data_IF_529747010709
#
_entry.id   IF_529747010709
#
_cell.length_a   1.000
_cell.length_b   1.000
_cell.length_c   1.000
_cell.angle_alpha   90.00
_cell.angle_beta   90.00
_cell.angle_gamma   90.00
#
_symmetry.space_group_name_H-M   'P 1'
#
loop_
_entity.id
_entity.type
_entity.pdbx_description
1 polymer ?
#
# COMPACT_ATOMS: atom_id res chain seq x y z
N UNK A 1 -54.72 8.22 -5.46
CA UNK A 1 -56.14 7.02 -5.04
C UNK A 1 -55.69 6.02 -5.58
N UNK A 2 -55.94 4.85 -5.41
CA UNK A 2 -55.80 3.21 -6.25
C UNK A 2 -55.38 2.97 -7.17
N UNK A 3 -53.80 2.84 -6.46
CA UNK A 3 -53.15 1.01 -7.54
C UNK A 3 -51.98 0.95 -7.25
N UNK A 4 -51.51 1.05 -5.82
CA UNK A 4 -50.09 0.33 -5.16
C UNK A 4 -50.63 -0.61 -3.76
N UNK A 5 -51.81 -0.80 -3.28
CA UNK A 5 -52.09 -1.51 -1.90
C UNK A 5 -52.25 -2.51 -2.17
N UNK A 6 -52.04 -3.69 -3.03
CA UNK A 6 -51.44 -5.04 -3.04
C UNK A 6 -50.49 -6.19 -3.45
N UNK A 7 -49.82 -6.71 -2.14
CA UNK A 7 -48.75 -6.79 -2.32
C UNK A 7 -48.05 -6.83 -0.68
N UNK A 8 -48.40 -6.25 0.46
CA UNK A 8 -48.38 -6.65 1.75
C UNK A 8 -48.96 -7.66 2.25
N UNK A 9 -48.53 -8.67 2.40
CA UNK A 9 -49.23 -10.22 3.02
C UNK A 9 -48.42 -11.20 2.87
N UNK A 10 -47.74 -11.26 3.70
CA UNK A 10 -47.12 -13.10 3.59
C UNK A 10 -45.38 -12.32 3.71
N UNK A 11 -44.34 -11.88 4.37
CA UNK A 11 -44.42 -13.28 5.66
C UNK A 11 -43.91 -12.25 7.04
N UNK A 12 -44.39 -12.75 8.56
CA UNK A 12 -44.23 -11.94 9.40
C UNK A 12 -42.74 -12.95 10.33
N UNK A 13 -42.08 -12.18 10.75
CA UNK A 13 -41.00 -12.74 11.11
C UNK A 13 -40.38 -14.05 12.31
N UNK A 14 -39.47 -14.45 12.01
CA UNK A 14 -39.01 -14.23 13.43
C UNK A 14 -37.21 -13.83 13.30
N UNK A 15 -37.16 -12.88 13.31
CA UNK A 15 -35.65 -12.15 14.28
C UNK A 15 -35.46 -13.02 15.38
N UNK A 16 -34.98 -13.98 15.42
CA UNK A 16 -34.36 -14.83 16.78
C UNK A 16 -33.39 -16.05 16.70
N UNK A 17 -32.24 -16.07 16.11
CA UNK A 17 -30.77 -16.82 16.27
C UNK A 17 -29.59 -16.45 15.81
N UNK A 18 -29.04 -15.74 16.33
CA UNK A 18 -27.28 -15.17 15.83
C UNK A 18 -26.83 -15.10 17.25
N UNK A 19 -27.33 -15.18 18.39
CA UNK A 19 -26.26 -14.82 19.81
C UNK A 19 -26.44 -16.04 20.84
N UNK A 20 -25.72 -17.20 20.30
CA UNK A 20 -25.51 -18.47 21.14
C UNK A 20 -24.52 -19.32 20.42
N UNK A 21 -23.06 -18.73 20.35
CA UNK A 21 -22.19 -19.92 20.39
C UNK A 21 -21.03 -19.10 21.24
N UNK A 22 -21.01 -18.82 22.16
CA UNK A 22 -20.22 -18.55 23.07
C UNK A 22 -20.64 -19.65 24.69
N UNK A 23 -19.18 -20.22 25.08
CA UNK A 23 -19.38 -20.65 26.07
C UNK A 23 -19.67 -21.86 26.52
N UNK A 24 -18.63 -23.10 26.64
CA UNK A 24 -18.81 -24.63 27.56
C UNK A 24 -16.94 -24.90 26.91
N UNK A 25 -16.20 -24.22 27.69
CA UNK A 25 -15.58 -24.77 29.08
C UNK A 25 -16.12 -26.10 29.41
N UNK A 26 -15.07 -27.23 29.57
CA UNK A 26 -14.04 -27.41 29.85
C UNK A 26 -13.10 -28.58 29.92
N UNK A 27 -12.18 -29.12 30.28
CA UNK A 27 -11.18 -30.27 30.31
C UNK A 27 -11.10 -31.21 29.39
N UNK A 28 -9.68 -31.40 29.23
CA UNK A 28 -8.60 -32.66 29.02
C UNK A 28 -7.14 -32.36 29.07
N UNK A 29 -6.38 -32.14 30.43
CA UNK A 29 -5.34 -32.46 30.47
C UNK A 29 -4.99 -33.90 30.37
N UNK A 30 -4.44 -34.64 29.65
CA UNK A 30 -3.74 -35.70 29.98
C UNK A 30 -2.59 -35.33 29.37
N UNK A 31 -1.41 -36.22 30.05
CA UNK A 31 0.47 -35.98 29.79
C UNK A 31 0.72 -36.80 28.40
N UNK A 32 1.56 -36.98 27.66
CA UNK A 32 2.13 -37.65 26.92
C UNK A 32 3.92 -36.95 26.75
N UNK A 33 4.07 -37.71 27.94
CA UNK A 33 6.03 -37.81 28.30
C UNK A 33 6.02 -38.89 27.13
N UNK A 34 7.31 -38.71 25.97
CA UNK A 34 7.44 -39.69 24.93
C UNK A 34 9.36 -39.25 24.91
N UNK A 35 10.10 -39.14 25.24
CA UNK A 35 11.87 -39.52 24.79
C UNK A 35 11.66 -40.18 23.36
N UNK A 36 12.62 -38.92 22.73
CA UNK A 36 13.41 -39.85 21.46
C UNK A 36 14.26 -39.03 21.23
N UNK A 37 15.83 -40.21 21.67
CA UNK A 37 17.54 -39.37 21.58
C UNK A 37 17.53 -39.37 19.89
N UNK A 38 18.36 -38.43 19.47
CA UNK A 38 19.98 -38.93 18.91
C UNK A 38 19.79 -39.38 17.38
N UNK A 39 20.14 -38.60 16.75
CA UNK A 39 21.22 -39.04 15.68
C UNK A 39 21.93 -38.04 15.36
N UNK A 40 23.35 -38.54 15.27
CA UNK A 40 24.57 -38.00 15.16
C UNK A 40 25.05 -38.61 13.75
N UNK A 41 25.29 -37.88 13.19
CA UNK A 41 25.97 -38.62 11.58
C UNK A 41 27.61 -37.24 11.18
N UNK A 42 28.45 -37.16 11.15
CA UNK A 42 29.86 -37.59 11.03
C UNK A 42 29.33 -37.08 9.55
N UNK A 43 30.14 -36.40 8.88
CA UNK A 43 31.90 -35.84 8.82
C UNK A 43 32.52 -37.07 7.91
N UNK A 44 33.27 -36.75 7.01
CA UNK A 44 34.18 -36.98 6.27
C UNK A 44 35.21 -36.35 5.57
N UNK A 45 36.30 -35.63 6.18
CA UNK A 45 37.34 -34.94 5.54
C UNK A 45 37.63 -35.18 4.43
N UNK A 46 38.41 -34.64 3.81
CA UNK A 46 39.84 -35.15 2.94
C UNK A 46 40.46 -33.56 2.17
N UNK A 47 41.27 -32.77 2.68
CA UNK A 47 42.29 -32.11 1.96
C UNK A 47 43.49 -32.71 1.68
N UNK A 48 44.58 -32.76 0.71
CA UNK A 48 45.18 -31.10 0.43
C UNK A 48 45.60 -30.83 -0.75
N UNK A 49 46.01 -29.16 -0.79
CA UNK A 49 47.29 -29.14 -1.29
C UNK A 49 47.75 -28.55 -2.35
N UNK A 50 48.16 -27.70 -2.85
CA UNK A 50 48.88 -26.51 -2.25
C UNK A 50 49.51 -25.91 -3.91
N UNK A 51 49.68 -24.70 -3.32
CA UNK A 51 50.02 -23.21 -4.20
C UNK A 51 51.33 -23.34 -5.10
N UNK A 52 51.92 -22.26 -5.93
CA UNK A 52 52.85 -21.74 -6.43
C UNK A 52 53.01 -22.54 -7.82
N UNK A 53 53.79 -21.28 -8.97
CA UNK A 53 53.67 -19.61 -8.75
C UNK A 53 54.32 -19.94 -10.25
N UNK A 54 55.02 -18.47 -11.04
CA UNK A 54 56.11 -18.38 -12.13
C UNK A 54 55.20 -19.11 -13.70
N UNK A 55 55.56 -18.71 -14.64
CA UNK A 55 56.22 -16.86 -14.85
C UNK A 55 56.34 -17.16 -16.71
N UNK A 56 56.69 -15.88 -17.33
CA UNK A 56 57.36 -15.61 -18.63
C UNK A 56 56.40 -15.48 -19.48
N UNK A 57 55.73 -15.06 -20.15
CA UNK A 57 56.43 -13.75 -21.17
C UNK A 57 57.86 -14.80 -22.93
N UNK A 58 56.79 -14.99 -23.88
CA UNK A 58 57.41 -13.82 -25.01
C UNK A 58 56.72 -14.35 -26.49
N UNK A 59 56.42 -13.35 -26.78
CA UNK A 59 56.70 -13.47 -28.80
C UNK A 59 55.66 -13.88 -29.21
N UNK A 60 55.02 -12.80 -30.32
CA UNK A 60 54.89 -13.22 -31.86
C UNK A 60 55.69 -13.10 -32.63
N UNK A 61 55.95 -13.02 -33.95
CA UNK A 61 55.63 -12.09 -34.60
C UNK A 61 55.54 -12.59 -36.22
N UNK A 62 54.51 -11.75 -37.02
CA UNK A 62 54.34 -11.47 -38.48
C UNK A 62 53.42 -12.68 -39.20
N UNK A 63 52.04 -11.67 -39.76
CA UNK A 63 52.23 -10.96 -41.06
C UNK A 63 52.25 -11.48 -42.33
N UNK A 64 51.16 -11.24 -43.03
CA UNK A 64 51.18 -11.05 -44.09
C UNK A 64 50.16 -10.39 -45.06
N UNK A 65 50.10 -9.78 -45.76
CA UNK A 65 49.69 -8.56 -46.29
C UNK A 65 48.57 -8.55 -47.57
N UNK A 66 48.18 -7.60 -47.96
CA UNK A 66 47.73 -7.52 -49.54
C UNK A 66 46.58 -7.95 -49.80
N UNK A 67 45.13 -7.31 -49.90
CA UNK A 67 45.02 -5.64 -51.27
C UNK A 67 43.80 -5.10 -50.81
N UNK A 68 43.14 -4.25 -50.91
CA UNK A 68 42.88 -3.33 -51.42
C UNK A 68 42.19 -2.13 -51.31
N UNK A 69 41.96 -0.88 -51.99
CA UNK A 69 41.39 0.20 -51.48
C UNK A 69 39.86 0.60 -51.50
N UNK A 70 39.66 1.43 -50.40
CA UNK A 70 38.11 2.15 -50.71
C UNK A 70 37.98 3.16 -50.13
N UNK A 71 38.01 4.48 -50.55
CA UNK A 71 38.75 5.36 -50.00
C UNK A 71 36.99 6.48 -49.98
N UNK A 72 37.00 6.97 -48.41
CA UNK A 72 36.33 8.09 -47.84
C UNK A 72 34.75 7.45 -48.07
N UNK A 73 33.99 7.96 -46.39
CA UNK A 73 33.49 8.82 -45.76
C UNK A 73 33.13 8.49 -44.26
N UNK A 74 33.18 9.83 -43.79
CA UNK A 74 33.50 9.93 -42.49
C UNK A 74 31.91 9.00 -41.70
N UNK A 75 32.41 7.81 -40.74
CA UNK A 75 31.57 7.44 -39.67
C UNK A 75 32.28 8.04 -38.17
N UNK A 76 31.12 9.22 -37.79
CA UNK A 76 31.40 9.87 -36.14
C UNK A 76 31.08 8.73 -35.44
N UNK A 77 32.18 7.73 -34.98
CA UNK A 77 32.85 7.01 -33.81
C UNK A 77 32.30 7.96 -32.87
N UNK A 78 31.29 8.30 -31.82
CA UNK A 78 30.83 8.52 -30.38
C UNK A 78 31.90 7.54 -29.66
N UNK A 79 32.77 8.29 -29.69
CA UNK A 79 34.08 7.77 -28.04
C UNK A 79 32.91 7.78 -27.07
N UNK A 80 32.44 7.04 -26.51
CA UNK A 80 31.84 7.15 -25.13
C UNK A 80 33.06 7.01 -24.21
N UNK A 81 33.32 8.97 -24.18
CA UNK A 81 34.39 8.98 -22.66
C UNK A 81 33.77 8.67 -21.93
N UNK A 82 34.06 7.80 -20.78
CA UNK A 82 33.72 6.93 -19.57
C UNK A 82 34.57 7.74 -18.88
N UNK A 83 33.93 9.27 -18.48
CA UNK A 83 34.11 9.90 -17.85
C UNK A 83 32.66 10.54 -17.06
N UNK A 84 32.08 9.66 -17.21
CA UNK A 84 30.46 10.02 -16.80
C UNK A 84 30.84 9.76 -15.18
N UNK A 85 31.47 10.33 -14.33
CA UNK A 85 31.60 10.25 -12.93
C UNK A 85 30.87 9.72 -12.30
N UNK A 86 31.26 8.25 -11.56
CA UNK A 86 31.14 7.23 -10.61
C UNK A 86 30.57 8.60 -9.67
N UNK A 87 29.27 8.98 -9.34
CA UNK A 87 28.71 9.57 -8.17
C UNK A 87 28.95 7.99 -7.26
N UNK A 88 29.93 7.85 -6.24
CA UNK A 88 29.91 7.36 -5.49
C UNK A 88 28.79 7.89 -4.47
N UNK A 89 27.67 7.32 -4.63
CA UNK A 89 26.85 7.77 -3.85
C UNK A 89 26.79 6.83 -2.40
N UNK A 90 27.61 7.44 -1.96
CA UNK A 90 27.34 6.96 -0.23
C UNK A 90 25.90 7.05 0.70
N UNK A 91 25.12 6.19 0.89
CA UNK A 91 24.25 6.23 0.68
C UNK A 91 23.72 7.36 2.03
N UNK A 92 22.85 8.38 1.97
CA UNK A 92 22.77 9.27 3.37
C UNK A 92 21.82 8.58 3.97
N UNK A 93 22.44 9.07 5.37
CA UNK A 93 22.50 8.61 6.77
C UNK A 93 22.25 9.25 7.42
N UNK A 94 20.48 9.09 8.09
CA UNK A 94 19.50 9.46 8.62
C UNK A 94 19.83 9.62 10.55
N UNK A 95 19.31 10.23 11.44
CA UNK A 95 20.01 10.02 12.54
C UNK A 95 18.83 9.75 12.93
N UNK A 96 17.95 8.28 13.25
CA UNK A 96 16.88 7.70 13.86
C UNK A 96 16.84 7.83 15.45
N UNK A 97 15.88 7.63 16.22
CA UNK A 97 15.48 7.11 17.53
C UNK A 97 16.26 6.42 18.29
N UNK A 98 16.43 5.21 17.53
CA UNK A 98 17.29 3.98 18.28
C UNK A 98 18.81 4.06 17.41
N UNK A 99 18.76 4.67 16.78
CA UNK A 99 20.54 4.39 15.93
C UNK A 99 20.15 5.60 14.40
N UNK A 100 20.89 5.03 13.68
CA UNK A 100 21.46 5.78 12.80
C UNK A 100 21.05 5.11 11.31
N UNK A 101 19.87 5.41 10.44
CA UNK A 101 19.77 4.11 9.03
C UNK A 101 19.81 4.70 7.75
N UNK A 102 19.80 4.38 6.82
CA UNK A 102 19.88 5.03 5.37
C UNK A 102 18.70 3.84 4.60
N UNK A 103 18.47 5.23 3.59
CA UNK A 103 17.67 4.57 2.11
C UNK A 103 18.08 3.75 1.70
N UNK A 104 17.85 2.19 1.18
CA UNK A 104 18.45 1.43 -0.09
C UNK A 104 17.56 1.76 -0.97
N UNK A 105 17.86 0.99 -2.30
CA UNK A 105 17.15 1.16 -3.88
C UNK A 105 15.97 0.24 -3.69
N UNK A 106 16.00 -0.39 -2.71
CA UNK A 106 14.55 -1.45 -2.43
C UNK A 106 13.32 -0.60 -1.93
N UNK A 107 14.07 0.41 -0.81
CA UNK A 107 13.08 1.18 -0.36
C UNK A 107 12.36 2.49 -1.30
N UNK A 108 13.18 2.75 -2.16
CA UNK A 108 13.03 3.80 -3.25
C UNK A 108 11.92 3.06 -4.13
N UNK A 109 12.20 1.76 -4.55
CA UNK A 109 10.81 1.30 -5.08
C UNK A 109 9.92 0.85 -4.60
N UNK A 110 9.92 0.45 -3.42
CA UNK A 110 8.35 0.29 -2.56
C UNK A 110 8.31 1.80 -2.63
N UNK A 111 8.57 2.47 -2.08
CA UNK A 111 8.10 4.32 -2.22
C UNK A 111 7.13 4.47 -3.46
N UNK A 112 7.81 4.37 -4.52
CA UNK A 112 7.69 4.67 -5.69
C UNK A 112 6.32 3.65 -6.34
N UNK A 113 6.43 2.41 -6.24
CA UNK A 113 5.23 1.63 -6.49
C UNK A 113 3.88 1.99 -5.65
N UNK A 114 4.22 2.31 -4.08
CA UNK A 114 3.00 2.57 -3.02
C UNK A 114 2.39 4.05 -3.67
N UNK A 115 3.11 5.45 -4.13
CA UNK A 115 2.68 6.64 -4.57
C UNK A 115 1.85 6.09 -6.15
N UNK A 116 2.37 5.23 -7.48
CA UNK A 116 2.24 4.82 -8.34
C UNK A 116 0.29 4.12 -7.77
N UNK A 117 0.72 3.31 -6.94
CA UNK A 117 -0.63 2.80 -6.34
C UNK A 117 -1.61 3.62 -6.14
N UNK A 118 -1.30 4.51 -5.54
CA UNK A 118 -2.06 5.90 -5.06
C UNK A 118 -2.68 6.65 -5.96
N UNK A 119 -1.88 6.98 -6.83
CA UNK A 119 -2.01 8.37 -8.03
C UNK A 119 -2.97 7.13 -8.83
N UNK A 120 -3.07 5.71 -8.99
CA UNK A 120 -3.79 5.65 -10.01
C UNK A 120 -4.99 4.74 -9.76
N UNK A 121 -5.06 5.08 -7.93
CA UNK A 121 -6.13 5.16 -7.30
C UNK A 121 -7.29 6.34 -7.19
N UNK A 122 -6.29 7.56 -7.14
CA UNK A 122 -7.13 8.82 -7.23
C UNK A 122 -7.38 9.00 -8.89
N UNK A 123 -6.32 8.72 -10.07
CA UNK A 123 -7.38 8.82 -11.19
C UNK A 123 -8.17 7.89 -11.57
N UNK A 124 -8.10 6.77 -11.15
CA UNK A 124 -9.77 6.10 -11.62
C UNK A 124 -11.26 6.43 -10.73
N UNK A 125 -10.53 7.28 -9.56
CA UNK A 125 -11.95 7.33 -8.69
C UNK A 125 -11.95 9.05 -9.43
N UNK A 126 -11.29 10.04 -9.45
CA UNK A 126 -11.46 11.16 -10.30
C UNK A 126 -11.95 11.05 -11.45
N UNK A 127 -11.71 10.47 -12.14
CA UNK A 127 -12.10 9.86 -13.64
C UNK A 127 -13.90 9.24 -13.50
N UNK A 128 -14.23 8.33 -12.95
CA UNK A 128 -15.44 8.18 -12.21
C UNK A 128 -16.42 9.51 -12.25
N UNK A 129 -15.92 9.28 -10.73
CA UNK A 129 -16.52 10.86 -9.94
C UNK A 129 -16.83 11.86 -10.94
N UNK A 130 -15.89 12.56 -12.05
CA UNK A 130 -16.02 13.37 -12.32
C UNK A 130 -17.60 13.27 -13.84
N UNK A 131 -17.42 12.13 -13.82
CA UNK A 131 -18.85 11.66 -14.99
C UNK A 131 -20.35 12.51 -14.46
N UNK A 132 -20.51 12.52 -12.70
CA UNK A 132 -21.39 12.78 -12.03
C UNK A 132 -21.95 14.57 -12.29
N UNK A 133 -20.84 15.10 -13.06
CA UNK A 133 -21.36 16.36 -13.28
C UNK A 133 -21.43 16.71 -14.72
N UNK A 134 -21.29 15.75 -15.94
CA UNK A 134 -21.56 15.95 -17.16
C UNK A 134 -22.96 15.96 -17.19
N UNK A 135 -23.85 16.53 -17.94
CA UNK A 135 -24.54 16.74 -18.45
C UNK A 135 -25.41 15.02 -19.05
N UNK A 136 -26.82 14.87 -19.17
CA UNK A 136 -27.35 13.72 -19.73
C UNK A 136 -27.24 13.73 -21.24
N UNK A 137 -27.29 13.13 -21.92
CA UNK A 137 -26.92 12.95 -23.43
C UNK A 137 -25.29 12.86 -23.83
N UNK A 138 -24.12 13.60 -22.89
CA UNK A 138 -23.12 13.87 -23.39
C UNK A 138 -22.00 12.36 -24.05
N UNK A 139 -21.17 11.92 -25.13
CA UNK A 139 -20.80 11.25 -25.32
C UNK A 139 -19.82 10.64 -24.47
N UNK A 140 -18.68 11.96 -23.71
CA UNK A 140 -18.05 11.67 -22.71
C UNK A 140 -18.50 10.74 -21.48
N UNK A 141 -19.63 11.07 -20.92
CA UNK A 141 -20.27 10.44 -20.38
C UNK A 141 -20.61 8.73 -20.01
N UNK A 142 -21.21 8.78 -21.45
CA UNK A 142 -21.38 7.51 -21.92
C UNK A 142 -20.06 6.29 -22.36
N UNK A 143 -18.65 7.35 -22.57
CA UNK A 143 -18.22 6.39 -22.95
C UNK A 143 -17.36 6.10 -21.31
N UNK A 144 -17.66 7.11 -20.46
CA UNK A 144 -16.81 6.77 -19.43
C UNK A 144 -17.77 5.50 -17.98
N UNK A 145 -18.76 5.78 -18.56
CA UNK A 145 -20.42 4.45 -17.68
C UNK A 145 -19.64 3.53 -18.79
N UNK A 146 -19.21 3.74 -19.83
CA UNK A 146 -18.91 2.07 -20.56
C UNK A 146 -17.51 1.08 -19.62
N UNK A 147 -17.14 1.95 -19.07
CA UNK A 147 -15.66 1.79 -17.97
C UNK A 147 -15.88 1.78 -16.84
N UNK A 148 -16.88 2.47 -15.99
CA UNK A 148 -16.99 1.93 -14.41
C UNK A 148 -16.57 1.19 -13.62
N UNK A 149 -16.48 0.02 -14.18
CA UNK A 149 -16.45 -1.43 -13.09
C UNK A 149 -15.00 -1.55 -13.29
N UNK A 150 -14.06 -1.61 -14.78
CA UNK A 150 -12.96 -1.49 -14.75
C UNK A 150 -12.06 -0.52 -14.44
N UNK A 151 -12.22 0.55 -13.93
CA UNK A 151 -11.90 1.66 -13.42
C UNK A 151 -12.08 1.50 -11.90
N UNK A 152 -13.38 1.20 -11.87
CA UNK A 152 -13.43 0.59 -10.37
C UNK A 152 -12.30 -0.32 -9.55
N UNK A 153 -12.51 -1.84 -10.65
CA UNK A 153 -11.32 -2.07 -10.37
C UNK A 153 -9.52 -1.90 -10.70
N UNK A 154 -9.49 -1.24 -11.07
CA UNK A 154 -8.22 -0.14 -11.09
C UNK A 154 -7.72 0.01 -10.48
N UNK A 155 -8.94 1.32 -9.42
CA UNK A 155 -8.61 2.18 -8.18
C UNK A 155 -8.93 1.01 -7.10
N UNK A 156 -9.36 0.18 -7.22
CA UNK A 156 -9.48 -0.71 -5.68
C UNK A 156 -8.11 -1.46 -5.82
N UNK A 157 -7.60 -2.18 -7.04
CA UNK A 157 -6.31 -2.65 -7.64
C UNK A 157 -4.59 -1.42 -6.53
N UNK A 158 -4.96 -0.04 -7.16
CA UNK A 158 -4.21 0.63 -6.90
C UNK A 158 -3.86 0.77 -5.52
N UNK A 159 -5.24 0.71 -4.94
CA UNK A 159 -5.45 0.72 -3.10
C UNK A 159 -4.73 0.22 -2.46
N UNK A 160 -4.93 -1.11 -2.78
CA UNK A 160 -4.43 -2.36 -2.39
C UNK A 160 -2.89 -2.70 -2.68
N UNK A 161 -2.31 -2.16 -3.65
CA UNK A 161 -0.58 -1.89 -4.04
C UNK A 161 -0.25 -1.24 -2.93
N UNK A 162 -1.13 0.22 -2.73
CA UNK A 162 -0.60 0.45 -1.94
C UNK A 162 -0.42 0.50 -0.83
N UNK A 163 -1.49 -0.20 0.23
CA UNK A 163 -1.61 -0.80 1.27
C UNK A 163 -0.72 -1.85 1.46
N UNK A 164 -0.44 -2.87 0.41
CA UNK A 164 0.59 -3.76 1.05
C UNK A 164 1.89 -2.86 0.72
N UNK A 165 2.31 -1.47 0.23
CA UNK A 165 3.92 -1.59 0.36
C UNK A 165 3.93 -0.21 1.59
N UNK A 166 2.77 0.33 1.61
CA UNK A 166 2.72 1.42 2.73
C UNK A 166 4.06 0.80 4.24
N UNK A 167 4.66 1.97 4.71
CA UNK A 167 5.42 1.68 5.99
C UNK A 167 4.37 2.48 6.92
N UNK A 168 3.89 1.42 7.89
CA UNK A 168 3.58 1.80 8.57
C UNK A 168 4.12 1.27 10.23
N UNK A 169 4.22 1.81 11.50
CA UNK A 169 5.08 1.48 12.59
C UNK A 169 4.19 0.79 13.39
N UNK A 170 2.67 0.33 13.22
CA UNK A 170 1.49 0.37 14.24
C UNK A 170 1.29 -1.36 12.83
N UNK A 171 1.79 -2.29 12.96
CA UNK A 171 1.37 -3.76 12.46
C UNK A 171 -0.13 -4.28 12.46
N UNK A 172 -0.70 -3.99 13.74
CA UNK A 172 -2.14 -4.17 13.82
C UNK A 172 -2.84 -3.40 12.93
N UNK A 173 -2.49 -1.95 12.67
CA UNK A 173 -3.18 -0.93 11.81
C UNK A 173 -3.24 -1.11 10.65
N UNK A 174 -1.76 -1.62 10.08
CA UNK A 174 -2.03 -2.17 8.90
C UNK A 174 -2.46 -3.28 8.17
N UNK A 175 -2.48 -4.46 8.92
CA UNK A 175 -3.24 -5.56 8.90
C UNK A 175 -4.68 -5.43 8.29
N UNK A 176 -5.07 -4.28 9.79
CA UNK A 176 -6.78 -3.99 9.82
C UNK A 176 -7.06 -3.27 8.30
N UNK A 177 -6.32 -2.35 8.15
CA UNK A 177 -6.61 -1.38 6.39
C UNK A 177 -6.56 -2.98 5.45
N UNK A 178 -5.32 -3.52 5.31
CA UNK A 178 -5.33 -4.85 4.09
C UNK A 178 -6.67 -5.38 4.62
N UNK A 179 -7.57 -5.74 5.70
CA UNK A 179 -8.27 -6.55 5.95
C UNK A 179 -9.55 -5.92 5.47
N UNK A 180 -9.89 -4.90 5.27
CA UNK A 180 -10.82 -3.93 4.93
C UNK A 180 -10.82 -3.45 3.41
N UNK A 181 -9.65 -3.55 3.24
CA UNK A 181 -9.38 -3.68 1.96
C UNK A 181 -10.18 -4.76 1.11
N UNK A 182 -9.79 -6.02 1.58
CA UNK A 182 -9.68 -7.47 0.96
C UNK A 182 -11.19 -7.77 1.13
N UNK A 183 -11.82 -8.02 2.42
CA UNK A 183 -13.34 -7.71 2.41
C UNK A 183 -14.23 -6.49 1.47
N UNK A 184 -13.50 -5.70 1.35
CA UNK A 184 -14.50 -4.69 0.28
C UNK A 184 -14.22 -5.35 -1.23
N UNK A 185 -13.29 -5.43 -1.96
CA UNK A 185 -12.93 -6.19 -2.88
C UNK A 185 -14.03 -7.53 -3.17
N UNK A 186 -13.73 -8.34 -1.90
CA UNK A 186 -14.48 -9.65 -1.72
C UNK A 186 -15.93 -8.96 -2.00
N UNK A 187 -16.76 -8.34 -1.30
CA UNK A 187 -18.22 -8.00 -1.26
C UNK A 187 -18.54 -6.96 -2.46
N UNK A 188 -17.34 -6.98 -3.12
CA UNK A 188 -17.65 -5.94 -4.49
C UNK A 188 -17.72 -6.90 -5.79
N UNK A 189 -16.95 -7.95 -5.43
CA UNK A 189 -17.11 -8.96 -6.51
C UNK A 189 -18.81 -9.78 -6.39
N UNK A 190 -18.43 -10.07 -5.09
CA UNK A 190 -19.63 -10.82 -4.54
C UNK A 190 -20.89 -10.19 -5.15
N UNK A 191 -21.21 -8.78 -4.87
CA UNK A 191 -22.44 -8.34 -5.06
C UNK A 191 -22.83 -8.06 -6.95
N UNK A 192 -21.26 -7.39 -7.16
CA UNK A 192 -21.69 -7.85 -8.90
C UNK A 192 -21.74 -9.05 -9.81
N UNK A 193 -21.73 -10.25 -8.78
CA UNK A 193 -21.83 -11.38 -9.28
C UNK A 193 -23.34 -11.50 -8.76
N UNK A 194 -23.59 -11.68 -8.21
CA UNK A 194 -25.03 -12.36 -7.22
C UNK A 194 -26.36 -11.47 -7.68
N UNK A 195 -25.81 -10.20 -7.72
CA UNK A 195 -26.88 -9.10 -7.53
C UNK A 195 -26.91 -7.91 -8.99
N UNK A 196 -25.20 -7.57 -9.30
CA UNK A 196 -25.46 -6.67 -10.41
C UNK A 196 -25.64 -7.15 -11.68
N UNK A 197 -24.90 -8.14 -12.20
CA UNK A 197 -24.83 -8.70 -13.39
C UNK A 197 -26.15 -9.59 -13.31
N UNK A 198 -27.06 -10.35 -12.76
CA UNK A 198 -28.51 -10.49 -13.21
C UNK A 198 -29.20 -9.74 -12.95
N UNK A 199 -28.97 -8.04 -12.40
CA UNK A 199 -29.96 -7.52 -12.92
C UNK A 199 -29.27 -6.47 -14.50
N UNK A 200 -28.76 -6.79 -15.26
CA UNK A 200 -27.86 -6.17 -16.55
C UNK A 200 -27.54 -4.72 -16.16
N UNK A 201 -26.98 -4.44 -14.74
CA UNK A 201 -26.04 -3.54 -14.06
C UNK A 201 -24.71 -3.86 -13.64
N UNK A 202 -23.73 -2.97 -14.19
CA UNK A 202 -22.17 -2.79 -13.36
C UNK A 202 -22.52 -2.73 -12.29
N UNK A 203 -21.26 -3.09 -11.63
CA UNK A 203 -21.48 -2.90 -9.79
C UNK A 203 -21.06 -1.49 -9.80
N UNK A 204 -20.96 -0.14 -10.16
CA UNK A 204 -21.09 1.28 -9.82
C UNK A 204 -22.44 1.53 -10.15
N UNK A 205 -22.91 1.44 -11.01
CA UNK A 205 -24.51 1.74 -11.19
C UNK A 205 -25.18 1.18 -10.09
N UNK A 206 -25.17 -0.06 -9.82
CA UNK A 206 -26.70 -1.08 -8.88
C UNK A 206 -25.79 -0.05 -7.48
N UNK A 207 -24.68 -0.05 -7.35
CA UNK A 207 -24.55 0.77 -5.57
C UNK A 207 -24.91 1.92 -5.64
N UNK A 208 -25.19 2.94 -6.98
CA UNK A 208 -26.17 4.08 -7.23
C UNK A 208 -27.42 3.86 -6.45
N UNK A 209 -27.78 2.67 -7.58
CA UNK A 209 -29.50 2.64 -7.83
C UNK A 209 -29.76 1.85 -6.09
N UNK A 210 -28.86 1.45 -5.21
CA UNK A 210 -29.13 0.57 -4.63
C UNK A 210 -28.28 0.74 -3.13
N UNK A 211 -28.57 1.69 -2.29
CA UNK A 211 -28.08 2.14 -0.91
C UNK A 211 -26.79 1.08 -0.32
N UNK A 212 -28.21 0.38 -0.12
CA UNK A 212 -27.40 -1.06 0.52
C UNK A 212 -26.52 -1.80 0.56
N UNK A 213 -26.06 -1.65 -0.91
CA UNK A 213 -24.57 -2.04 -1.59
C UNK A 213 -23.54 -1.40 -1.35
N UNK A 214 -23.40 -0.47 -0.42
CA UNK A 214 -22.58 0.51 0.82
C UNK A 214 -22.18 -0.48 1.13
N UNK A 215 -22.91 -1.64 1.91
CA UNK A 215 -22.35 -2.61 3.14
C UNK A 215 -21.14 -3.87 2.57
N UNK A 216 -21.38 -3.82 1.34
CA UNK A 216 -20.34 -5.03 0.23
C UNK A 216 -19.16 -3.62 0.23
N UNK A 217 -19.26 -2.89 -0.21
CA UNK A 217 -18.36 -2.18 -1.14
C UNK A 217 -17.57 -1.02 0.01
N UNK A 218 -18.05 -0.64 1.07
CA UNK A 218 -17.78 0.57 2.17
C UNK A 218 -16.36 0.29 2.76
N UNK A 219 -16.30 -1.21 2.76
CA UNK A 219 -14.91 -1.76 3.87
C UNK A 219 -13.57 -1.51 3.05
N UNK A 220 -13.79 -1.58 1.80
CA UNK A 220 -12.88 -0.52 0.85
C UNK A 220 -12.51 0.48 0.82
N UNK A 221 -13.74 1.56 1.03
CA UNK A 221 -13.06 2.55 1.45
C UNK A 221 -13.08 3.70 2.57
N UNK A 222 -13.19 2.45 3.66
CA UNK A 222 -12.84 2.57 4.72
C UNK A 222 -11.28 2.31 4.73
N UNK A 223 -10.68 1.29 3.76
CA UNK A 223 -9.43 1.03 3.83
C UNK A 223 -8.56 2.64 3.48
N UNK A 224 -9.31 2.88 2.51
CA UNK A 224 -8.85 4.51 1.55
C UNK A 224 -8.64 5.45 2.56
N UNK A 225 -9.98 5.72 3.62
CA UNK A 225 -10.57 6.25 4.84
C UNK A 225 -8.94 6.49 5.96
N UNK A 226 -8.97 4.99 6.61
CA UNK A 226 -7.68 4.87 7.39
C UNK A 226 -6.50 5.05 6.80
N UNK A 227 -6.50 5.31 5.25
CA UNK A 227 -4.81 5.38 4.63
C UNK A 227 -4.62 7.35 4.66
N UNK A 228 -6.37 7.76 4.20
CA UNK A 228 -6.37 9.28 4.29
C UNK A 228 -6.01 9.70 6.22
N UNK A 229 -6.11 8.74 6.84
CA UNK A 229 -6.39 9.16 8.58
C UNK A 229 -4.71 9.57 8.86
N UNK A 230 -3.91 8.11 8.15
CA UNK A 230 -2.45 8.32 8.43
C UNK A 230 -2.04 9.42 8.10
N UNK A 231 -2.17 10.01 7.17
CA UNK A 231 -1.87 11.47 6.46
C UNK A 231 -1.94 12.44 7.04
N UNK A 232 -3.23 12.47 7.06
CA UNK A 232 -3.91 13.66 7.69
C UNK A 232 -3.66 14.09 9.21
N UNK A 233 -3.97 13.03 10.11
CA UNK A 233 -4.18 13.06 11.18
C UNK A 233 -2.30 13.15 12.30
N UNK A 234 -2.04 11.88 11.86
CA UNK A 234 -0.55 11.65 12.03
C UNK A 234 0.22 12.83 11.79
N UNK A 235 0.32 12.98 10.47
CA UNK A 235 1.50 14.09 10.05
C UNK A 235 1.21 15.16 9.35
N UNK A 236 0.06 15.66 9.87
CA UNK A 236 -0.40 17.25 10.03
C UNK A 236 -1.04 18.09 8.28
N UNK A 237 -1.52 16.94 7.39
CA UNK A 237 -1.94 17.12 5.95
C UNK A 237 -3.35 17.69 6.05
N UNK A 238 -3.69 18.98 5.98
CA UNK A 238 -4.87 18.95 6.19
C UNK A 238 -5.77 18.79 4.76
N UNK A 239 -5.41 18.54 3.39
CA UNK A 239 -6.35 17.74 2.41
C UNK A 239 -6.82 16.20 3.04
N UNK A 240 -5.70 15.55 3.86
CA UNK A 240 -6.21 14.02 3.97
C UNK A 240 -6.76 13.65 5.58
N UNK A 241 -6.87 14.97 6.37
CA UNK A 241 -7.71 15.10 7.47
C UNK A 241 -9.36 15.27 7.00
N UNK A 242 -9.55 16.38 6.02
CA UNK A 242 -10.82 16.75 5.48
C UNK A 242 -11.06 15.25 4.45
N UNK A 243 -10.30 14.75 3.83
CA UNK A 243 -10.94 13.31 3.22
C UNK A 243 -11.02 12.25 4.08
N UNK A 244 -10.55 12.32 5.10
CA UNK A 244 -11.09 11.68 6.54
C UNK A 244 -12.81 11.78 6.90
N UNK A 245 -12.85 13.35 6.61
CA UNK A 245 -14.07 13.18 7.02
C UNK A 245 -15.41 13.28 5.78
N UNK A 246 -15.05 13.46 4.72
CA UNK A 246 -15.89 13.33 3.22
C UNK A 246 -16.15 12.38 2.79
N UNK A 247 -15.21 11.23 2.75
CA UNK A 247 -15.24 9.38 2.49
C UNK A 247 -16.25 9.28 3.53
N UNK A 248 -16.22 8.75 4.88
CA UNK A 248 -17.04 8.31 5.22
C UNK A 248 -18.84 9.54 5.13
N UNK A 249 -18.68 10.65 5.30
CA UNK A 249 -19.82 11.28 5.34
C UNK A 249 -20.36 10.93 3.86
N UNK A 250 -20.24 10.91 2.53
CA UNK A 250 -20.35 10.44 1.34
C UNK A 250 -21.59 9.29 1.39
N UNK A 251 -20.65 8.29 1.60
CA UNK A 251 -21.01 7.10 1.72
C UNK A 251 -22.00 6.43 2.90
N UNK A 252 -22.17 7.42 3.88
CA UNK A 252 -23.29 7.20 4.95
C UNK A 252 -24.68 8.00 4.42
N UNK A 253 -24.36 8.96 3.75
CA UNK A 253 -25.29 10.13 3.29
C UNK A 253 -26.18 9.33 1.91
N UNK A 254 -25.69 8.58 1.24
CA UNK A 254 -25.73 7.80 0.50
C UNK A 254 -26.39 6.89 1.12
N UNK A 255 -26.34 6.11 1.55
CA UNK A 255 -26.16 5.02 2.41
C UNK A 255 -27.46 4.58 3.24
N UNK A 256 -28.17 6.13 3.93
CA UNK A 256 -29.03 6.73 5.14
C UNK A 256 -30.07 7.34 4.17
N UNK A 257 -29.91 7.46 2.94
CA UNK A 257 -31.11 8.29 1.80
C UNK A 257 -31.97 9.74 2.60
N UNK A 258 -30.65 10.23 3.60
CA UNK A 258 -30.92 11.08 4.53
C UNK A 258 -30.65 12.82 3.79
N UNK A 259 -29.52 12.24 2.95
CA UNK A 259 -28.22 13.68 2.25
C UNK A 259 -29.24 14.28 1.32
N UNK A 260 -29.21 15.41 0.99
CA UNK A 260 -30.01 16.30 -0.56
C UNK A 260 -28.61 15.51 -1.43
N UNK A 261 -29.60 15.76 -3.22
CA UNK A 261 -28.41 15.40 -3.56
C UNK A 261 -27.43 16.34 -4.05
N UNK A 262 -28.14 17.54 -3.66
CA UNK A 262 -27.04 18.69 -4.24
C UNK A 262 -25.60 18.39 -2.99
N UNK A 263 -25.86 18.29 -1.93
CA UNK A 263 -25.27 18.17 -0.80
C UNK A 263 -24.02 16.91 -1.33
N UNK A 264 -24.74 16.26 -1.77
CA UNK A 264 -24.04 14.28 -2.34
C UNK A 264 -23.02 14.98 -3.22
N UNK A 265 -23.50 15.70 -4.42
CA UNK A 265 -22.49 16.54 -5.42
C UNK A 265 -21.33 17.31 -4.68
N UNK A 266 -21.77 18.09 -3.90
CA UNK A 266 -20.89 19.06 -3.25
C UNK A 266 -19.44 18.37 -2.37
N UNK A 267 -20.08 17.55 -1.65
CA UNK A 267 -19.17 16.42 -1.16
C UNK A 267 -18.65 15.48 -1.91
N UNK A 268 -19.45 15.47 -3.23
CA UNK A 268 -18.24 14.75 -3.95
C UNK A 268 -17.38 15.31 -4.52
N UNK A 269 -17.69 16.73 -5.45
CA UNK A 269 -16.43 17.42 -5.34
C UNK A 269 -15.27 17.81 -4.92
N UNK A 270 -15.69 17.86 -3.73
CA UNK A 270 -14.81 17.95 -2.74
C UNK A 270 -13.86 17.02 -2.59
N UNK A 271 -14.26 15.35 -2.51
CA UNK A 271 -13.69 14.70 -2.51
C UNK A 271 -12.54 14.14 -3.96
N UNK A 272 -12.95 14.43 -4.49
CA UNK A 272 -12.24 14.97 -6.18
C UNK A 272 -11.35 15.56 -5.81
N UNK A 273 -11.54 16.73 -6.01
CA UNK A 273 -10.41 18.17 -5.32
C UNK A 273 -9.19 17.34 -4.37
N UNK A 274 -10.12 16.87 -3.02
CA UNK A 274 -8.98 16.55 -2.17
C UNK A 274 -7.85 15.63 -2.52
N UNK A 275 -8.56 14.45 -3.31
CA UNK A 275 -7.90 13.72 -3.74
C UNK A 275 -7.07 13.24 -4.66
N UNK A 276 -7.32 14.93 -5.42
CA UNK A 276 -6.19 15.22 -6.90
C UNK A 276 -4.99 15.49 -5.68
N UNK A 277 -5.20 16.59 -4.71
CA UNK A 277 -4.09 17.75 -3.92
C UNK A 277 -3.68 16.45 -3.51
N UNK A 278 -4.36 15.32 -2.65
CA UNK A 278 -3.69 14.36 -1.59
C UNK A 278 -2.67 13.52 -2.45
N UNK A 279 -2.82 13.31 -3.72
CA UNK A 279 -2.43 12.48 -4.65
C UNK A 279 -0.91 12.94 -5.56
N UNK A 280 -1.37 14.80 -5.51
CA UNK A 280 -0.49 15.25 -6.72
C UNK A 280 0.90 15.63 -5.41
N UNK A 281 0.35 15.98 -4.36
CA UNK A 281 1.61 16.32 -3.55
C UNK A 281 2.68 15.45 -2.83
N UNK A 282 2.43 14.08 -2.83
CA UNK A 282 3.55 12.89 -3.12
C UNK A 282 4.47 12.63 -3.78
N UNK A 283 4.19 13.18 -5.07
CA UNK A 283 5.06 13.73 -5.81
C UNK A 283 6.37 14.90 -5.61
N UNK A 284 5.96 15.86 -4.79
CA UNK A 284 6.58 17.13 -4.08
C UNK A 284 7.31 16.37 -2.84
N UNK A 285 7.23 15.28 -2.17
CA UNK A 285 7.48 14.55 -0.42
C UNK A 285 8.45 14.16 -1.18
N UNK A 286 9.80 14.37 0.15
CA UNK A 286 11.01 13.26 0.10
C UNK A 286 10.58 11.89 0.27
N UNK A 287 11.21 10.75 -0.35
CA UNK A 287 10.98 9.52 -0.19
C UNK A 287 10.89 9.20 1.26
N UNK A 288 12.15 9.17 1.58
CA UNK A 288 12.60 9.12 3.12
C UNK A 288 11.12 8.99 4.48
N UNK A 289 10.30 9.96 3.88
CA UNK A 289 9.28 10.79 4.50
C UNK A 289 8.13 9.59 4.63
N UNK A 290 7.82 9.02 3.16
CA UNK A 290 7.06 7.89 3.19
C UNK A 290 7.38 6.58 3.82
N UNK A 291 9.01 6.28 4.55
CA UNK A 291 9.12 5.11 4.54
C UNK A 291 9.25 5.42 6.60
N UNK A 292 9.27 6.74 6.43
CA UNK A 292 9.65 6.52 8.26
C UNK A 292 10.91 6.52 8.96
N UNK A 293 11.01 6.51 10.12
CA UNK A 293 12.07 6.36 11.01
C UNK A 293 12.89 4.56 10.88
N UNK A 294 12.98 3.93 9.77
CA UNK A 294 13.97 2.69 10.43
C UNK A 294 14.45 1.92 11.31
N UNK A 295 14.96 2.66 12.04
CA UNK A 295 15.66 2.07 13.37
C UNK A 295 14.26 1.73 13.97
N UNK A 296 12.95 2.54 14.45
CA UNK A 296 12.00 2.27 15.12
C UNK A 296 11.72 0.48 14.58
N UNK A 297 11.75 0.39 13.35
CA UNK A 297 11.36 -1.00 12.47
C UNK A 297 12.20 -2.26 13.01
N UNK A 298 13.83 -1.60 13.04
CA UNK A 298 14.57 -2.86 13.39
C UNK A 298 14.76 -3.08 14.88
N UNK A 299 14.53 -1.33 16.30
CA UNK A 299 13.97 -2.04 17.68
C UNK A 299 12.69 -2.78 17.50
N UNK A 300 11.63 -2.77 16.96
CA UNK A 300 10.79 -3.22 17.24
C UNK A 300 11.03 -4.97 16.92
N UNK A 301 11.69 -4.91 15.48
CA UNK A 301 11.78 -6.64 15.81
C UNK A 301 12.83 -7.00 16.91
N UNK A 302 13.75 -6.44 17.68
CA UNK A 302 14.87 -7.16 18.64
C UNK A 302 14.18 -7.90 19.69
N UNK A 303 14.27 -9.17 20.57
CA UNK A 303 13.90 -9.46 21.81
C UNK A 303 13.62 -8.74 22.86
N UNK A 304 12.86 -9.05 23.17
CA UNK A 304 12.17 -8.12 24.32
C UNK A 304 13.48 -7.78 25.25
N UNK A 305 14.49 -8.67 26.17
CA UNK A 305 15.42 -8.89 26.50
C UNK A 305 16.63 -7.35 26.30
N UNK A 306 16.47 -7.49 24.66
CA UNK A 306 17.52 -6.58 23.95
C UNK A 306 17.17 -5.28 23.88
N UNK A 307 15.46 -5.32 24.02
CA UNK A 307 14.63 -4.27 23.92
C UNK A 307 15.35 -3.16 24.53
N UNK A 308 14.91 -4.18 26.55
CA UNK A 308 15.03 -3.21 27.91
C UNK A 308 16.38 -3.10 28.21
N UNK A 309 17.40 -3.57 27.64
CA UNK A 309 18.35 -3.17 27.70
C UNK A 309 19.25 -2.07 27.38
N UNK A 310 18.82 -1.47 25.69
CA UNK A 310 18.81 -0.54 24.91
C UNK A 310 18.22 0.82 25.56
N UNK A 311 16.44 0.41 26.09
CA UNK A 311 15.94 1.70 26.86
C UNK A 311 17.04 1.87 28.16
N UNK A 312 17.21 0.94 28.69
CA UNK A 312 18.16 1.32 30.12
C UNK A 312 19.44 1.82 29.87
N UNK A 313 20.22 1.43 28.77
CA UNK A 313 21.26 2.44 28.23
C UNK A 313 21.25 3.91 27.82
N UNK A 314 20.46 3.94 27.12
CA UNK A 314 19.23 5.48 26.85
C UNK A 314 19.10 5.88 27.97
N UNK A 315 18.12 5.50 28.94
CA UNK A 315 18.12 6.36 30.14
C UNK A 315 18.70 6.65 31.05
N UNK A 316 20.14 5.95 31.57
CA UNK A 316 21.32 6.18 31.45
C UNK A 316 22.51 7.50 30.87
N UNK A 317 22.02 7.46 29.93
CA UNK A 317 22.98 8.48 29.19
C UNK A 317 22.39 9.87 29.23
N UNK A 318 20.67 9.73 29.21
CA UNK A 318 19.79 10.96 29.81
C UNK A 318 20.18 11.51 30.42
N UNK A 319 20.01 10.66 31.65
CA UNK A 319 20.20 10.86 33.13
C UNK A 319 21.83 12.05 33.37
N UNK A 320 22.95 11.20 32.73
CA UNK A 320 24.32 11.45 33.10
C UNK A 320 24.52 12.84 31.96
N UNK A 321 23.73 13.47 30.68
CA UNK A 321 23.44 14.56 30.16
C UNK A 321 22.75 15.62 31.00
N UNK A 322 21.70 15.12 31.98
CA UNK A 322 21.03 16.03 32.35
C UNK A 322 21.69 16.44 33.79
N UNK A 323 22.10 15.82 34.74
CA UNK A 323 23.11 15.86 35.27
C UNK A 323 24.23 17.33 35.25
N UNK A 324 24.95 16.79 34.42
CA UNK A 324 25.92 17.47 33.26
C UNK A 324 25.69 19.25 32.99
N UNK A 325 24.14 18.88 33.01
CA UNK A 325 23.48 20.55 32.34
C UNK A 325 23.19 20.96 33.74
N UNK A 326 23.03 20.60 34.75
CA UNK A 326 22.81 21.70 35.88
C UNK A 326 23.82 22.12 36.50
N UNK A 327 25.27 21.42 36.12
CA UNK A 327 26.36 21.92 36.42
C UNK A 327 27.30 23.13 36.33
N UNK A 328 26.70 23.45 34.98
CA UNK A 328 27.14 24.42 34.17
C UNK A 328 26.58 25.60 34.16
#
# INVERSE_FOLDING_TARGET
MAQALQGMMFIRAPFARIVAAGTILESSVVKENGDFRSRRVLAHRQFPGGSRLLGRTLRQPKANGSSSRFRNSSVVRCSVNDDSAASSSDPTVYRGMYGNWSVDSTDVREVLLYRSGLVTSAAAFVTVASSAFLPEGNPLKSAIQGVYDPLYALGAGGLGLSLVLIHIYVTPIKRALQLLWAVGVLGSVALAVNFAAPADQGLVQFVIDHPAGVWAVGPLFAALTGLAFKEGLCYGKFEAAALFFVIPSVLLGHLSGVMDEKVKLGLLAAWIGLFVVFATRKFTQPIKDDIGDKSVFTFNALPAAEKERILQERGQIASQVAERSEEQ
#
